data_IF_141879476231
#
_entry.id   IF_141879476231
#
_cell.length_a   1.000
_cell.length_b   1.000
_cell.length_c   1.000
_cell.angle_alpha   90.00
_cell.angle_beta   90.00
_cell.angle_gamma   90.00
#
_symmetry.space_group_name_H-M   'P 1'
#
loop_
_entity.id
_entity.type
_entity.pdbx_description
1 polymer ?
#
# COMPACT_ATOMS: atom_id res chain seq x y z
N UNK A 1 0.18 -14.17 -11.35
CA UNK A 1 0.99 -15.25 -10.33
C UNK A 1 -0.46 -16.41 -9.51
N UNK A 2 -0.33 -17.31 -9.45
CA UNK A 2 -1.01 -18.18 -9.03
C UNK A 2 -0.34 -19.26 -8.03
N UNK A 3 -1.13 -19.64 -7.12
CA UNK A 3 -0.68 -20.98 -6.18
C UNK A 3 -0.65 -22.12 -7.60
N UNK A 4 0.22 -23.21 -7.88
CA UNK A 4 0.15 -24.13 -9.18
C UNK A 4 -0.53 -25.28 -8.13
N UNK A 5 -0.99 -25.75 -7.34
CA UNK A 5 -1.66 -26.49 -6.38
C UNK A 5 -3.09 -26.17 -6.26
N UNK A 6 -3.83 -24.74 -6.40
CA UNK A 6 -4.72 -24.32 -6.22
C UNK A 6 -5.64 -24.12 -7.07
N UNK A 7 -4.73 -22.97 -7.91
CA UNK A 7 -5.27 -22.28 -9.18
C UNK A 7 -5.46 -20.96 -8.56
N UNK A 8 -5.53 -20.43 -6.73
CA UNK A 8 -5.93 -19.35 -6.89
C UNK A 8 -4.92 -18.12 -6.67
N UNK A 9 -5.28 -16.92 -6.34
CA UNK A 9 -4.07 -15.76 -6.54
C UNK A 9 -3.10 -15.93 -5.40
N UNK A 10 -2.09 -15.50 -5.80
CA UNK A 10 -1.25 -15.38 -4.51
C UNK A 10 -1.16 -14.01 -4.04
N UNK A 11 -0.13 -13.55 -2.72
CA UNK A 11 -0.39 -12.15 -2.21
C UNK A 11 0.26 -11.46 -2.87
N UNK A 12 1.46 -11.89 -4.24
CA UNK A 12 2.23 -10.60 -5.08
C UNK A 12 1.45 -10.59 -5.97
N UNK A 13 0.39 -11.68 -6.81
CA UNK A 13 -0.95 -10.93 -7.67
C UNK A 13 -1.65 -9.89 -7.07
N UNK A 14 -1.92 -10.11 -5.71
CA UNK A 14 -2.69 -9.35 -5.02
C UNK A 14 -2.36 -7.47 -4.79
N UNK A 15 -0.91 -7.43 -4.81
CA UNK A 15 -0.15 -6.17 -4.85
C UNK A 15 -0.36 -5.49 -6.34
N UNK A 16 -0.25 -6.45 -7.32
CA UNK A 16 -0.23 -5.81 -8.56
C UNK A 16 -1.90 -5.59 -8.73
N UNK A 17 -2.79 -6.56 -8.35
CA UNK A 17 -4.30 -6.18 -9.05
C UNK A 17 -4.29 -4.71 -8.01
N UNK A 18 -4.11 -4.73 -6.51
CA UNK A 18 -4.03 -2.99 -5.59
C UNK A 18 -3.47 -2.12 -6.73
N UNK A 19 -1.88 -1.88 -7.01
CA UNK A 19 -1.89 -0.96 -7.75
C UNK A 19 -2.25 -0.79 -8.98
N UNK A 20 -3.01 -1.50 -9.83
CA UNK A 20 -3.43 -1.68 -11.40
C UNK A 20 -4.93 -0.66 -10.81
N UNK A 21 -5.79 -1.67 -9.84
CA UNK A 21 -6.55 -0.77 -9.45
C UNK A 21 -6.54 0.80 -8.71
N UNK A 22 -5.33 1.20 -8.46
CA UNK A 22 -5.36 2.42 -7.69
C UNK A 22 -4.63 3.58 -8.69
N UNK A 23 -3.48 3.46 -9.26
CA UNK A 23 -2.50 3.70 -10.21
C UNK A 23 -3.40 4.03 -11.55
N UNK A 24 -3.98 5.34 -11.55
CA UNK A 24 -4.80 5.05 -13.04
C UNK A 24 -4.26 5.89 -14.12
N UNK A 25 -4.24 6.00 -15.34
CA UNK A 25 -4.19 7.07 -16.21
C UNK A 25 -4.21 8.12 -16.32
N UNK A 26 -3.56 9.47 -15.88
CA UNK A 26 -3.69 10.88 -15.49
C UNK A 26 -3.24 11.22 -14.45
N UNK A 27 -2.56 9.85 -13.20
CA UNK A 27 -2.73 10.46 -11.68
C UNK A 27 -0.93 10.77 -11.93
N UNK A 28 -0.92 12.03 -11.07
CA UNK A 28 0.67 12.19 -11.49
C UNK A 28 1.46 11.52 -10.08
N UNK A 29 2.72 11.79 -10.26
CA UNK A 29 3.30 10.85 -9.29
C UNK A 29 4.24 12.57 -8.23
N UNK A 30 4.08 12.71 -7.68
CA UNK A 30 4.47 13.57 -6.74
C UNK A 30 6.33 13.31 -5.82
N UNK A 31 6.62 14.69 -5.51
CA UNK A 31 8.11 14.29 -5.19
C UNK A 31 7.83 13.62 -3.22
N UNK A 32 8.18 12.91 -3.45
CA UNK A 32 8.48 11.94 -1.59
C UNK A 32 9.70 12.00 -0.93
N UNK A 33 9.49 12.11 0.27
CA UNK A 33 10.79 12.18 0.55
C UNK A 33 10.60 11.11 1.93
N UNK A 34 11.23 10.63 1.98
CA UNK A 34 11.65 9.34 3.18
C UNK A 34 12.67 8.67 3.94
N UNK A 35 12.54 7.34 4.83
CA UNK A 35 13.86 7.06 4.96
C UNK A 35 13.57 5.85 4.15
N UNK A 36 13.84 5.65 2.91
CA UNK A 36 14.07 4.64 2.13
C UNK A 36 15.28 3.08 2.81
N UNK A 37 15.44 3.58 3.72
CA UNK A 37 16.18 2.37 4.36
C UNK A 37 15.44 0.90 5.08
N UNK A 38 14.10 1.87 5.49
CA UNK A 38 13.21 0.84 6.21
C UNK A 38 11.60 0.53 5.48
N UNK A 39 11.39 1.46 4.10
CA UNK A 39 9.93 1.39 3.84
C UNK A 39 10.62 2.12 2.50
N UNK A 40 9.13 1.83 1.47
CA UNK A 40 9.07 2.81 0.05
C UNK A 40 8.36 3.64 0.47
N UNK A 41 8.43 5.04 0.52
CA UNK A 41 7.09 5.78 -0.11
C UNK A 41 6.52 6.35 -1.27
N UNK A 42 5.83 6.50 -2.08
CA UNK A 42 5.64 7.17 -3.47
C UNK A 42 4.32 8.06 -3.44
N UNK A 43 3.90 8.89 -3.08
CA UNK A 43 2.81 9.59 -3.04
C UNK A 43 2.49 9.74 -4.64
N UNK A 44 1.00 10.12 -5.19
CA UNK A 44 0.32 10.46 -6.12
C UNK A 44 -0.87 11.47 -5.79
N UNK A 45 -0.85 12.25 -6.81
CA UNK A 45 -1.97 12.63 -7.05
C UNK A 45 -3.09 12.79 -8.33
N UNK A 46 -4.35 12.08 -7.63
CA UNK A 46 -5.11 11.46 -8.73
C UNK A 46 -5.79 12.19 -9.46
N UNK A 47 -6.50 12.27 -10.57
CA UNK A 47 -6.66 12.75 -11.54
C UNK A 47 -8.31 14.01 -11.23
N UNK A 48 -8.90 12.82 -9.61
CA UNK A 48 -9.90 13.78 -8.83
C UNK A 48 -9.36 14.79 -8.01
N UNK A 49 -7.55 15.23 -8.24
CA UNK A 49 -7.65 16.13 -6.95
C UNK A 49 -7.27 15.13 -5.80
N UNK A 50 -7.09 13.92 -5.55
CA UNK A 50 -7.08 13.26 -4.30
C UNK A 50 -5.76 12.91 -3.76
N UNK A 51 -4.96 12.67 -2.73
CA UNK A 51 -3.77 12.38 -2.40
C UNK A 51 -3.68 10.82 -2.00
N UNK A 52 -3.01 9.95 -2.80
CA UNK A 52 -2.59 8.46 -2.45
C UNK A 52 -1.31 8.37 -2.37
N UNK A 53 -1.07 7.27 -1.64
CA UNK A 53 0.25 6.42 -1.30
C UNK A 53 0.11 5.36 -1.17
N UNK A 54 1.24 4.78 -1.62
CA UNK A 54 2.09 3.47 -2.05
C UNK A 54 3.15 3.70 -0.43
N UNK A 55 3.01 2.72 0.54
CA UNK A 55 3.80 2.14 1.52
C UNK A 55 4.15 0.69 0.99
N UNK A 56 5.73 0.42 1.58
CA UNK A 56 5.65 -0.94 1.65
C UNK A 56 6.92 -0.87 2.33
N UNK A 57 6.90 -1.80 3.32
CA UNK A 57 7.80 -2.00 4.58
C UNK A 57 9.02 -3.23 3.73
N UNK A 58 10.35 -2.91 4.20
CA UNK A 58 11.06 -3.35 3.72
C UNK A 58 11.86 -4.52 4.65
N UNK A 59 11.23 -4.33 5.77
CA UNK A 59 11.84 -5.39 7.31
C UNK A 59 11.09 -6.14 7.34
N UNK A 60 11.23 -7.26 8.02
CA UNK A 60 10.57 -8.35 8.75
C UNK A 60 10.01 -8.26 9.77
N UNK A 61 9.96 -7.03 10.67
CA UNK A 61 9.06 -6.05 11.53
C UNK A 61 8.57 -4.83 11.44
N UNK A 62 7.69 -5.03 12.11
CA UNK A 62 6.52 -3.62 12.15
C UNK A 62 6.86 -2.22 12.06
N UNK A 63 6.79 -1.17 10.77
CA UNK A 63 7.32 -0.09 10.97
C UNK A 63 6.50 1.08 11.38
N UNK A 64 6.19 1.96 12.35
CA UNK A 64 5.39 2.69 12.39
C UNK A 64 5.60 4.39 11.44
N UNK A 65 4.74 3.90 10.70
CA UNK A 65 4.75 5.96 10.15
C UNK A 65 3.84 6.33 9.98
N UNK A 66 4.75 8.13 10.14
CA UNK A 66 3.78 9.58 10.62
C UNK A 66 4.22 9.88 9.38
N UNK A 67 2.77 10.71 8.61
CA UNK A 67 2.27 11.18 7.38
C UNK A 67 1.98 12.60 8.07
N UNK A 68 2.38 13.62 7.72
CA UNK A 68 2.53 15.00 8.03
C UNK A 68 0.98 15.82 7.94
N UNK A 69 0.54 16.27 8.19
CA UNK A 69 -0.80 16.39 8.19
C UNK A 69 -1.90 15.46 7.69
N UNK A 70 -1.35 14.06 7.63
CA UNK A 70 -2.48 13.21 8.05
C UNK A 70 -3.52 13.25 8.85
N UNK A 71 -4.68 13.38 9.16
CA UNK A 71 -5.51 13.33 10.18
C UNK A 71 -6.19 11.55 9.95
N UNK A 72 -6.76 11.20 8.67
CA UNK A 72 -7.29 10.08 8.30
C UNK A 72 -7.37 9.89 7.23
N UNK A 73 -7.24 8.11 6.70
CA UNK A 73 -7.95 7.90 5.75
C UNK A 73 -8.42 6.26 5.72
N UNK A 74 -8.69 5.99 4.55
CA UNK A 74 -8.85 4.30 4.11
C UNK A 74 -7.54 3.71 3.68
N UNK A 75 -7.01 2.69 3.82
CA UNK A 75 -6.13 1.93 3.52
C UNK A 75 -6.22 0.73 2.88
N UNK A 76 -5.52 0.42 1.81
CA UNK A 76 -5.77 -1.02 1.77
C UNK A 76 -4.29 -1.88 1.37
N UNK A 77 -4.81 -2.72 2.62
CA UNK A 77 -3.60 -3.77 3.30
C UNK A 77 -3.44 -5.31 2.64
N UNK A 78 -2.14 -5.13 1.80
CA UNK A 78 -2.01 -6.88 1.62
C UNK A 78 -0.79 -6.69 2.39
N UNK A 79 -0.26 -8.05 2.84
CA UNK A 79 0.40 -8.67 4.27
C UNK A 79 0.15 -10.44 4.21
N UNK A 80 1.05 -10.96 4.40
CA UNK A 80 1.38 -11.83 4.98
C UNK A 80 -0.20 -12.86 5.67
N UNK A 81 -0.97 -12.35 6.08
CA UNK A 81 -2.53 -12.58 6.72
C UNK A 81 -3.20 -12.34 5.38
N UNK A 82 -3.07 -11.52 4.39
CA UNK A 82 -3.87 -11.67 3.34
C UNK A 82 -3.92 -12.96 2.50
N UNK A 83 -2.90 -13.18 2.23
CA UNK A 83 -2.34 -14.69 1.38
C UNK A 83 -2.76 -14.33 0.21
N UNK A 84 -3.47 -15.35 -0.25
CA UNK A 84 -4.66 -15.19 -1.73
C UNK A 84 -6.14 -14.47 -1.38
N UNK A 85 -6.51 -13.76 -0.69
CA UNK A 85 -7.62 -13.09 -0.35
C UNK A 85 -7.41 -12.02 -1.04
N UNK A 86 -8.34 -11.22 -1.27
CA UNK A 86 -8.23 -9.87 -1.58
C UNK A 86 -8.15 -8.63 -0.86
N UNK A 87 -7.04 -7.73 -1.05
CA UNK A 87 -6.55 -6.98 0.32
C UNK A 87 -7.74 -6.34 1.71
N UNK A 88 -7.31 -6.00 2.53
CA UNK A 88 -8.22 -5.33 3.61
C UNK A 88 -8.20 -4.48 3.52
N UNK A 89 -9.63 -3.74 3.36
CA UNK A 89 -9.96 -1.95 4.24
C UNK A 89 -9.60 -1.50 5.31
N UNK A 90 -9.03 -0.76 5.73
CA UNK A 90 -8.96 -0.53 7.35
C UNK A 90 -8.69 1.32 7.27
N UNK A 91 -9.71 1.58 8.11
CA UNK A 91 -9.70 3.52 8.85
C UNK A 91 -8.53 3.26 9.49
N UNK A 92 -7.61 4.00 9.20
CA UNK A 92 -6.71 4.46 10.27
C UNK A 92 -6.77 6.31 10.14
N UNK A 93 -6.66 6.24 12.03
CA UNK A 93 -6.05 7.87 12.56
C UNK A 93 -4.61 7.76 12.82
N UNK A 94 -4.48 9.29 12.44
CA UNK A 94 -2.83 9.68 12.67
C UNK A 94 -1.65 8.56 12.13
N UNK A 95 -0.91 8.10 13.12
CA UNK A 95 0.01 7.30 12.48
C UNK A 95 -0.25 5.74 12.13
N UNK A 96 0.53 4.93 11.44
CA UNK A 96 0.23 3.67 10.38
C UNK A 96 1.36 2.83 10.54
N UNK A 97 0.93 1.84 11.34
CA UNK A 97 1.62 0.68 11.67
C UNK A 97 1.98 -0.60 10.06
N UNK A 98 2.84 -0.61 9.48
CA UNK A 98 3.12 -1.61 8.98
C UNK A 98 3.38 -2.62 8.79
N UNK A 99 2.47 -3.63 9.24
CA UNK A 99 3.07 -4.97 9.23
C UNK A 99 4.63 -5.34 7.89
N UNK A 100 4.99 -6.08 8.72
CA UNK A 100 6.01 -7.33 7.67
C UNK A 100 5.56 -8.21 6.78
#
# INVERSE_FOLDING_TARGET
>A
MIYHQTGLPTARLRVLQLIQKNLLIGDNLVQTTSDESQFHAQALETVDDTGKMLLVNKLDKGVTIEVSGFQKADVEIVDMGTGGNPWRTELVEGGMELSP
#
